data_IF_276312827955
#
_entry.id   IF_276312827955
#
_cell.length_a   1.000
_cell.length_b   1.000
_cell.length_c   1.000
_cell.angle_alpha   90.00
_cell.angle_beta   90.00
_cell.angle_gamma   90.00
#
_symmetry.space_group_name_H-M   'P 1'
#
loop_
_entity.id
_entity.type
_entity.pdbx_description
1 polymer ?
#
# COMPACT_ATOMS: atom_id res chain seq x y z
N UNK A 1 -33.05 21.07 -9.94
CA UNK A 1 -31.73 21.75 -9.64
C UNK A 1 -31.11 20.87 -9.18
N UNK A 2 -30.04 19.83 -10.06
CA UNK A 2 -29.60 18.75 -9.40
C UNK A 2 -28.44 19.65 -8.88
N UNK A 3 -27.76 19.69 -8.00
CA UNK A 3 -26.82 19.90 -7.35
C UNK A 3 -25.69 19.35 -7.72
N UNK A 4 -24.97 19.27 -8.28
CA UNK A 4 -23.62 19.03 -9.33
C UNK A 4 -22.72 18.70 -8.29
N UNK A 5 -22.66 17.51 -7.36
CA UNK A 5 -21.77 17.26 -6.00
C UNK A 5 -20.27 17.59 -6.49
N UNK A 6 -19.83 19.13 -5.76
CA UNK A 6 -18.12 19.14 -5.99
C UNK A 6 -17.59 17.91 -6.09
N UNK A 7 -16.42 17.48 -6.36
CA UNK A 7 -15.33 16.66 -6.80
C UNK A 7 -14.40 17.25 -5.11
N UNK A 8 -15.09 15.74 -4.42
CA UNK A 8 -14.04 16.13 -2.86
C UNK A 8 -13.22 14.72 -2.73
N UNK A 9 -11.83 15.25 -2.66
CA UNK A 9 -10.42 14.30 -3.23
C UNK A 9 -10.21 13.53 -1.73
N UNK A 10 -10.88 14.29 -0.61
CA UNK A 10 -10.69 13.70 0.77
C UNK A 10 -11.81 13.98 1.40
N UNK A 11 -12.39 12.54 2.10
CA UNK A 11 -13.06 12.86 3.16
C UNK A 11 -13.33 12.77 4.85
N UNK A 12 -14.26 13.17 5.50
CA UNK A 12 -13.82 12.97 6.92
C UNK A 12 -15.34 12.49 7.61
N UNK A 13 -14.89 11.44 8.08
CA UNK A 13 -15.64 10.57 8.80
C UNK A 13 -15.63 10.41 10.25
N UNK A 14 -16.70 10.45 11.40
CA UNK A 14 -16.77 10.07 12.54
C UNK A 14 -16.98 8.19 12.89
N UNK A 15 -16.14 7.80 14.02
CA UNK A 15 -16.57 6.49 14.08
C UNK A 15 -17.20 7.22 15.23
N UNK A 16 -18.76 6.30 15.29
CA UNK A 16 -19.61 6.45 16.69
C UNK A 16 -20.12 4.79 17.10
N UNK A 17 -20.67 4.90 17.94
CA UNK A 17 -21.47 3.67 18.21
C UNK A 17 -22.25 2.89 17.32
N UNK A 18 -23.33 3.79 16.42
CA UNK A 18 -23.86 3.51 15.83
C UNK A 18 -23.15 3.27 14.16
N UNK A 19 -22.22 3.35 14.07
CA UNK A 19 -21.09 3.70 12.83
C UNK A 19 -20.19 4.68 11.81
N UNK A 20 -20.05 4.42 10.93
CA UNK A 20 -19.26 5.48 10.70
C UNK A 20 -20.33 6.84 9.78
N UNK A 21 -19.78 8.18 10.03
CA UNK A 21 -21.11 9.29 10.50
C UNK A 21 -19.99 10.24 9.40
N UNK A 22 -20.46 11.21 8.37
CA UNK A 22 -19.89 11.82 7.99
C UNK A 22 -19.76 11.93 5.92
N UNK A 23 -18.94 12.66 5.61
CA UNK A 23 -18.98 12.48 3.91
C UNK A 23 -17.73 11.81 3.48
N UNK A 24 -17.84 11.05 2.89
CA UNK A 24 -16.84 10.11 1.79
C UNK A 24 -15.86 10.78 0.87
N UNK A 25 -14.78 10.96 0.74
CA UNK A 25 -13.82 11.51 -0.03
C UNK A 25 -13.63 10.68 -1.72
N UNK A 26 -13.55 11.07 -2.80
CA UNK A 26 -13.26 9.87 -3.79
C UNK A 26 -11.36 9.52 -4.02
N UNK A 27 -10.25 9.65 -2.79
CA UNK A 27 -9.64 8.91 -3.01
C UNK A 27 -9.39 8.41 -1.48
N UNK A 28 -9.68 8.94 -0.51
CA UNK A 28 -9.14 8.15 1.01
C UNK A 28 -9.87 9.21 1.87
N UNK A 29 -10.23 8.98 3.00
CA UNK A 29 -11.14 8.98 4.36
C UNK A 29 -10.41 9.59 5.48
N UNK A 30 -10.11 10.39 6.36
CA UNK A 30 -9.91 10.67 7.66
C UNK A 30 -11.07 10.60 8.11
N UNK A 31 -10.94 9.18 9.25
CA UNK A 31 -11.67 9.13 10.56
C UNK A 31 -11.27 9.11 11.66
N UNK A 32 -12.05 10.04 12.16
CA UNK A 32 -11.88 10.40 13.85
C UNK A 32 -12.54 9.29 14.94
N UNK A 33 -11.36 8.76 15.45
CA UNK A 33 -12.16 7.50 16.31
C UNK A 33 -11.31 7.75 18.17
N UNK A 34 -12.31 6.96 18.76
CA UNK A 34 -12.12 6.93 20.31
C UNK A 34 -10.51 6.94 20.49
N UNK A 35 -9.54 5.88 19.99
CA UNK A 35 -8.28 6.07 19.78
C UNK A 35 -7.27 6.63 18.72
N UNK A 36 -7.81 7.64 18.19
CA UNK A 36 -7.27 8.57 17.39
C UNK A 36 -7.97 8.95 15.86
N UNK A 37 -6.64 9.28 14.93
CA UNK A 37 -7.35 9.26 13.67
C UNK A 37 -6.64 8.29 12.97
N UNK A 38 -7.31 8.36 11.95
CA UNK A 38 -7.09 6.67 11.10
C UNK A 38 -6.95 7.34 9.16
N UNK A 39 -6.55 6.91 8.45
CA UNK A 39 -6.64 7.24 6.86
C UNK A 39 -7.34 5.90 6.77
N UNK A 40 -8.50 6.09 6.01
CA UNK A 40 -9.18 4.79 5.48
C UNK A 40 -9.49 4.94 3.70
N UNK A 41 -8.96 4.05 2.77
CA UNK A 41 -8.61 3.94 1.13
C UNK A 41 -9.51 2.39 0.82
N UNK A 42 -9.69 3.27 0.07
CA UNK A 42 -10.88 1.60 -1.03
C UNK A 42 -10.04 1.41 -2.44
N UNK A 43 -9.48 0.53 -2.86
CA UNK A 43 -9.58 0.74 -4.51
C UNK A 43 -9.67 -0.67 -5.15
N UNK A 44 -9.40 -0.98 -6.42
CA UNK A 44 -9.54 -2.63 -7.07
C UNK A 44 -9.63 -3.63 -6.27
N UNK A 45 -8.09 -3.16 -5.63
CA UNK A 45 -7.03 -4.60 -5.44
C UNK A 45 -6.95 -4.80 -4.01
N UNK A 46 -7.18 -3.62 -3.38
CA UNK A 46 -7.42 -3.51 -1.54
C UNK A 46 -7.69 -2.71 -0.77
N UNK A 47 -8.39 -2.79 0.50
CA UNK A 47 -8.82 -1.38 1.03
C UNK A 47 -7.82 -1.64 2.61
N UNK A 48 -7.56 -0.43 3.13
CA UNK A 48 -6.75 -0.13 3.93
C UNK A 48 -7.33 0.73 4.81
N UNK A 49 -7.16 0.70 6.55
CA UNK A 49 -7.18 1.67 7.07
C UNK A 49 -5.71 1.60 7.88
N UNK A 50 -5.26 2.98 8.44
CA UNK A 50 -3.85 2.76 9.19
C UNK A 50 -4.35 4.12 9.41
N UNK A 51 -3.79 3.82 11.52
CA UNK A 51 -3.78 4.62 11.94
C UNK A 51 -2.48 5.69 11.71
N UNK A 52 -2.86 6.88 11.93
CA UNK A 52 -1.64 8.10 11.67
C UNK A 52 -2.14 9.25 12.91
N UNK A 53 -2.57 9.21 13.76
CA UNK A 53 -2.45 9.37 14.82
C UNK A 53 -3.00 9.07 16.16
N UNK A 54 -2.35 8.51 17.28
CA UNK A 54 -2.84 8.13 18.67
C UNK A 54 -3.27 9.16 19.35
N UNK A 55 -4.48 8.78 20.04
CA UNK A 55 -5.20 10.37 20.83
C UNK A 55 -6.24 9.54 21.59
N UNK A 56 -6.74 10.07 22.71
CA UNK A 56 -7.83 9.78 23.31
C UNK A 56 -8.99 10.70 22.99
N UNK A 57 -9.92 10.56 22.45
CA UNK A 57 -11.65 11.54 21.99
C UNK A 57 -11.97 10.85 22.33
N UNK A 58 -13.23 11.77 23.36
CA UNK A 58 -14.44 11.32 24.49
C UNK A 58 -15.69 11.30 23.54
N UNK A 59 -16.37 9.70 23.58
CA UNK A 59 -17.58 9.89 22.52
C UNK A 59 -17.87 9.08 21.58
N UNK A 60 -16.83 8.84 21.18
CA UNK A 60 -16.52 8.43 19.99
C UNK A 60 -16.47 6.74 20.43
N UNK A 61 -16.18 5.95 18.71
CA UNK A 61 -16.42 4.25 19.21
C UNK A 61 -14.64 4.31 18.97
N UNK A 62 -13.71 3.00 19.08
CA UNK A 62 -12.41 3.17 18.79
C UNK A 62 -12.50 1.77 17.40
N UNK A 63 -11.41 1.79 16.85
CA UNK A 63 -10.78 1.39 15.33
C UNK A 63 -9.46 1.06 15.53
N UNK A 64 -10.05 -0.53 14.93
CA UNK A 64 -8.57 -1.01 14.57
C UNK A 64 -8.15 -0.87 13.49
N UNK A 65 -6.72 -0.73 13.13
CA UNK A 65 -5.81 -1.20 11.66
C UNK A 65 -6.62 -1.93 10.72
N UNK A 66 -6.57 -1.79 9.81
CA UNK A 66 -7.36 -2.64 9.18
C UNK A 66 -6.57 -2.98 7.18
N UNK A 67 -6.25 -3.98 7.07
CA UNK A 67 -6.08 -4.53 5.57
C UNK A 67 -6.67 -5.60 4.66
N UNK A 68 -7.16 -5.40 3.27
CA UNK A 68 -8.41 -6.59 2.81
C UNK A 68 -7.81 -6.37 1.60
N UNK A 69 -7.30 -7.50 1.80
CA UNK A 69 -6.79 -7.92 -0.17
C UNK A 69 -7.96 -8.32 -1.40
N UNK A 70 -8.37 -7.93 -1.96
CA UNK A 70 -10.22 -7.85 -2.02
C UNK A 70 -9.92 -9.74 -2.92
N UNK A 71 -8.93 -10.08 -3.06
CA UNK A 71 -8.73 -11.32 -3.99
C UNK A 71 -8.03 -12.67 -3.31
N UNK A 72 -8.16 -12.04 -1.88
CA UNK A 72 -7.60 -13.09 -1.14
C UNK A 72 -6.12 -12.81 -0.76
N UNK A 73 -6.05 -13.48 0.25
CA UNK A 73 -4.25 -13.39 0.35
C UNK A 73 -3.25 -13.83 -0.82
N UNK A 74 -2.23 -13.39 -0.87
CA UNK A 74 -0.60 -13.25 -1.94
C UNK A 74 -0.65 -14.44 -1.65
N UNK A 75 -0.25 -16.03 -2.37
CA UNK A 75 0.50 -17.02 -2.25
C UNK A 75 1.88 -16.90 -2.20
N UNK A 76 2.38 -17.70 -0.80
CA UNK A 76 3.97 -17.44 -0.10
C UNK A 76 4.59 -17.80 -1.40
N UNK A 77 4.61 -18.89 -2.63
CA UNK A 77 5.37 -19.35 -3.16
C UNK A 77 5.43 -18.05 -4.27
N UNK A 78 4.61 -17.31 -4.67
CA UNK A 78 4.96 -15.79 -5.32
C UNK A 78 6.31 -14.38 -4.55
N UNK A 79 6.05 -14.53 -3.29
CA UNK A 79 7.01 -14.25 -2.33
C UNK A 79 8.38 -14.98 -2.25
N UNK A 80 8.49 -16.16 -2.47
CA UNK A 80 9.34 -17.00 -2.38
C UNK A 80 10.33 -17.07 -4.19
N UNK A 81 9.60 -16.72 -5.21
CA UNK A 81 9.66 -16.58 -6.10
C UNK A 81 10.46 -15.22 -6.52
N UNK A 82 9.63 -13.86 -5.99
CA UNK A 82 10.12 -12.93 -5.55
C UNK A 82 11.70 -12.99 -4.96
N UNK A 83 11.91 -13.65 -4.14
CA UNK A 83 13.53 -14.07 -3.71
C UNK A 83 14.24 -14.01 -4.59
N UNK A 84 13.76 -15.49 -5.09
CA UNK A 84 14.64 -16.30 -6.16
C UNK A 84 15.08 -15.25 -7.11
N UNK A 85 14.40 -14.48 -7.60
CA UNK A 85 14.55 -13.04 -8.34
C UNK A 85 15.74 -12.16 -7.89
N UNK A 86 15.79 -11.99 -6.75
CA UNK A 86 16.16 -11.11 -6.13
C UNK A 86 17.80 -11.72 -5.79
N UNK A 87 17.94 -12.64 -5.82
CA UNK A 87 19.11 -13.35 -5.23
C UNK A 87 19.57 -13.77 -7.07
N UNK A 88 19.27 -13.85 -7.78
CA UNK A 88 19.90 -14.31 -8.92
C UNK A 88 21.27 -13.18 -9.24
N UNK A 89 21.57 -11.81 -8.54
CA UNK A 89 22.00 -10.79 -8.42
C UNK A 89 22.35 -9.97 -7.45
N UNK A 90 22.22 -10.93 -5.76
CA UNK A 90 22.14 -9.87 -4.81
C UNK A 90 22.99 -8.67 -4.71
N UNK A 91 24.03 -8.41 -5.72
CA UNK A 91 24.88 -7.19 -5.49
C UNK A 91 24.07 -5.66 -6.34
N UNK A 92 23.25 -6.42 -6.62
CA UNK A 92 22.17 -5.30 -7.69
C UNK A 92 20.78 -5.24 -7.20
N UNK A 93 20.18 -4.13 -7.13
CA UNK A 93 18.93 -3.73 -6.39
C UNK A 93 18.08 -4.41 -7.77
N UNK A 94 17.41 -4.70 -7.23
CA UNK A 94 16.11 -5.59 -8.11
C UNK A 94 14.48 -5.45 -7.42
N UNK A 95 13.94 -4.81 -8.68
CA UNK A 95 12.16 -4.87 -8.39
C UNK A 95 11.38 -6.15 -9.06
N UNK A 96 10.56 -6.16 -8.21
CA UNK A 96 9.31 -7.42 -8.64
C UNK A 96 7.98 -6.72 -8.35
N UNK A 97 7.42 -7.28 -8.83
CA UNK A 97 5.64 -7.03 -8.68
C UNK A 97 5.10 -8.37 -8.56
N UNK A 98 4.05 -8.02 -7.66
CA UNK A 98 2.99 -9.12 -7.92
C UNK A 98 1.85 -8.33 -8.40
N UNK A 99 1.34 -9.03 -9.60
CA UNK A 99 -0.07 -8.15 -10.89
C UNK A 99 -1.10 -9.08 -10.12
N UNK A 100 -2.37 -8.60 -10.42
CA UNK A 100 -3.07 -9.58 -10.54
C UNK A 100 -4.14 -9.32 -12.29
N UNK A 101 -4.20 -10.58 -12.51
CA UNK A 101 -4.57 -10.62 -13.97
C UNK A 101 -5.89 -12.44 -13.48
N UNK A 102 -6.42 -12.59 -13.16
CA UNK A 102 -7.54 -13.68 -13.07
C UNK A 102 -7.04 -14.42 -12.07
N UNK A 103 -5.91 -13.81 -11.21
CA UNK A 103 -4.84 -14.60 -10.25
C UNK A 103 -3.62 -14.02 -9.87
N UNK A 104 -2.98 -14.41 -9.25
CA UNK A 104 -1.74 -13.65 -8.57
C UNK A 104 -0.90 -13.66 -9.47
N UNK A 105 -0.06 -12.97 -10.38
CA UNK A 105 1.44 -13.46 -10.77
C UNK A 105 2.62 -12.81 -10.42
N UNK A 106 3.69 -12.86 -10.66
CA UNK A 106 5.13 -12.30 -10.35
C UNK A 106 5.21 -11.84 -11.64
N UNK A 107 5.64 -10.44 -12.00
CA UNK A 107 6.14 -9.43 -13.16
C UNK A 107 7.22 -9.26 -12.17
N UNK A 108 8.48 -9.40 -13.29
CA UNK A 108 9.82 -8.46 -13.29
C UNK A 108 9.85 -7.30 -14.49
N UNK A 109 9.41 -6.20 -14.26
CA UNK A 109 9.22 -5.28 -15.64
C UNK A 109 11.14 -5.09 -16.23
N UNK A 110 10.84 -4.94 -17.07
CA UNK A 110 12.65 -4.06 -17.42
C UNK A 110 12.85 -3.06 -16.44
N UNK A 111 13.81 -3.06 -16.39
CA UNK A 111 14.40 -2.57 -15.55
C UNK A 111 16.12 -1.75 -15.48
N UNK A 112 16.46 -0.68 -15.37
CA UNK A 112 17.98 -0.39 -15.27
C UNK A 112 18.37 -0.55 -13.86
N UNK A 113 19.27 -1.17 -13.20
CA UNK A 113 19.56 -1.77 -12.08
C UNK A 113 21.30 -1.55 -11.87
N UNK A 114 21.43 -0.90 -10.34
CA UNK A 114 22.52 -0.11 -10.48
C UNK A 114 22.77 -1.07 -8.54
N UNK A 115 23.96 -1.25 -7.74
CA UNK A 115 23.86 -1.51 -6.47
C UNK A 115 22.93 -0.65 -5.65
N UNK A 116 22.73 0.64 -5.68
CA UNK A 116 22.02 1.55 -4.51
C UNK A 116 20.44 1.96 -5.33
N UNK A 117 20.40 1.78 -6.31
CA UNK A 117 18.91 2.12 -7.02
C UNK A 117 18.81 1.00 -8.49
N UNK A 118 17.06 1.24 -8.53
CA UNK A 118 16.52 0.36 -9.32
C UNK A 118 15.61 1.51 -10.06
N UNK A 119 15.66 1.79 -11.61
CA UNK A 119 14.82 2.28 -12.38
C UNK A 119 13.79 1.19 -12.95
N UNK A 120 12.45 1.79 -12.67
CA UNK A 120 11.33 0.51 -13.87
C UNK A 120 10.22 1.44 -13.83
N UNK A 121 9.46 0.84 -15.05
CA UNK A 121 8.04 1.37 -15.15
C UNK A 121 6.96 0.32 -14.13
N UNK A 122 6.31 0.94 -13.34
CA UNK A 122 5.50 -0.35 -12.25
C UNK A 122 4.30 -0.74 -13.16
N UNK A 123 4.60 -2.22 -13.44
CA UNK A 123 3.60 -2.89 -14.39
C UNK A 123 1.81 -2.51 -14.34
N UNK A 124 0.77 -2.18 -15.25
CA UNK A 124 -0.60 -2.08 -14.45
C UNK A 124 -0.61 -3.28 -13.41
N UNK A 125 -2.14 -2.99 -12.97
CA UNK A 125 -2.48 -3.86 -12.04
C UNK A 125 -1.74 -4.56 -10.99
N UNK A 126 -0.43 -3.93 -10.32
CA UNK A 126 -0.11 -4.39 -9.89
C UNK A 126 -0.63 -4.11 -8.29
N UNK A 127 -0.39 -5.13 -7.13
CA UNK A 127 -0.75 -5.11 -6.04
C UNK A 127 0.53 -4.94 -4.63
N UNK A 128 1.39 -5.48 -5.08
CA UNK A 128 2.53 -5.50 -4.36
C UNK A 128 3.97 -5.23 -4.92
N UNK A 129 4.21 -4.29 -4.11
CA UNK A 129 5.81 -3.84 -5.11
C UNK A 129 7.11 -4.41 -3.75
N UNK A 130 7.66 -4.86 -4.63
CA UNK A 130 9.04 -5.34 -4.10
C UNK A 130 10.39 -4.77 -4.25
N UNK A 131 11.27 -4.22 -3.56
CA UNK A 131 12.76 -3.94 -3.93
C UNK A 131 13.70 -3.98 -3.41
N UNK A 132 14.60 -5.14 -3.73
CA UNK A 132 15.97 -5.50 -2.92
C UNK A 132 17.09 -4.28 -2.51
N UNK A 133 17.59 -4.54 -1.85
CA UNK A 133 18.62 -3.67 -1.10
C UNK A 133 19.79 -4.22 -1.09
N UNK A 134 20.22 -5.33 -1.93
CA UNK A 134 21.45 -6.16 -1.89
C UNK A 134 21.37 -6.66 0.09
N UNK A 135 22.70 -6.38 -0.01
CA UNK A 135 23.74 -6.57 1.50
C UNK A 135 23.03 -5.28 2.30
N UNK A 136 22.23 -4.56 2.16
CA UNK A 136 21.88 -3.70 2.60
C UNK A 136 20.35 -3.96 3.46
N UNK A 137 20.28 -3.47 5.04
CA UNK A 137 19.38 -3.73 5.61
C UNK A 137 18.27 -3.21 4.94
N UNK A 138 16.83 -3.93 4.95
CA UNK A 138 15.22 -3.37 4.77
C UNK A 138 14.79 -1.91 5.36
N UNK A 139 14.65 -1.24 4.98
CA UNK A 139 13.85 0.19 4.87
C UNK A 139 13.54 0.96 3.60
N UNK A 140 12.73 1.80 4.10
CA UNK A 140 12.19 2.46 2.81
C UNK A 140 13.38 4.31 3.15
N UNK A 141 13.84 4.54 1.74
CA UNK A 141 15.16 5.23 1.37
C UNK A 141 14.19 6.52 1.12
N UNK A 142 14.69 7.99 1.20
CA UNK A 142 13.87 9.01 0.28
C UNK A 142 13.46 8.74 -0.74
N UNK A 143 14.25 8.02 -1.43
CA UNK A 143 14.07 7.95 -3.01
C UNK A 143 12.41 7.35 -2.95
N UNK A 144 12.52 6.02 -2.10
CA UNK A 144 11.73 5.17 -2.18
C UNK A 144 10.07 5.89 -1.75
N UNK A 145 10.58 7.03 -0.40
CA UNK A 145 9.12 7.38 -0.39
C UNK A 145 8.90 8.49 -1.09
N UNK A 146 9.22 9.14 -2.01
CA UNK A 146 8.96 9.62 -3.15
C UNK A 146 8.16 8.62 -4.60
N UNK A 147 8.84 7.67 -4.58
CA UNK A 147 8.11 6.78 -5.73
C UNK A 147 6.73 6.13 -5.91
N UNK A 148 7.18 5.57 -4.24
CA UNK A 148 6.11 4.46 -3.72
C UNK A 148 4.23 5.21 -3.06
N UNK A 149 4.43 6.01 -4.52
CA UNK A 149 2.91 6.95 -4.27
C UNK A 149 1.52 5.96 -4.23
N UNK A 150 1.56 4.96 -5.10
CA UNK A 150 -0.15 4.12 -5.60
C UNK A 150 -0.56 4.09 -4.45
N UNK A 151 -1.67 3.11 -5.01
CA UNK A 151 -2.64 2.73 -3.38
C UNK A 151 -2.55 0.68 -3.33
N UNK A 152 -1.07 0.20 -3.52
CA UNK A 152 -0.74 -0.53 -2.95
C UNK A 152 0.45 -1.20 -1.94
N UNK A 153 0.42 -2.30 -1.85
CA UNK A 153 1.34 -2.47 -0.73
C UNK A 153 2.83 -2.48 -1.60
N UNK A 154 3.59 -2.16 -0.53
CA UNK A 154 4.79 -1.69 -0.41
C UNK A 154 6.09 -2.80 0.28
N UNK A 155 6.66 -2.85 -0.11
CA UNK A 155 8.13 -4.08 0.85
C UNK A 155 9.25 -3.68 0.08
N UNK A 156 10.00 -4.08 1.26
CA UNK A 156 11.81 -3.76 1.00
C UNK A 156 12.48 -5.09 1.49
N UNK A 157 13.14 -5.84 0.40
CA UNK A 157 14.38 -7.00 0.76
C UNK A 157 15.27 -6.25 0.88
N UNK A 158 16.27 -6.48 2.18
CA UNK A 158 17.63 -6.75 2.54
C UNK A 158 17.94 -7.46 3.15
N UNK A 159 19.46 -7.75 2.85
CA UNK A 159 20.59 -8.52 3.28
C UNK A 159 19.86 -9.93 3.15
N UNK A 160 19.95 -9.79 1.36
CA UNK A 160 20.29 -10.82 0.59
C UNK A 160 21.32 -11.69 0.63
#
# INVERSE_FOLDING_TARGET
MMTETAFKPVGYLVSTKEGMRGERGAFYDYVTAENGVFIEAEGRFLAARVQVAKGVIRGLAPLEPALVLRHGPIPQHLFDLALSAMLIDPEQERYVAVTWADGYHITVPEQEVSASSVVYEVPDDTVLDLHSHGGMRAFFSTTDNRDESGFRLFGVVGRL
#
